data_IF_713764948939
#
_entry.id   IF_713764948939
#
_cell.length_a   1.000
_cell.length_b   1.000
_cell.length_c   1.000
_cell.angle_alpha   90.00
_cell.angle_beta   90.00
_cell.angle_gamma   90.00
#
_symmetry.space_group_name_H-M   'P 1'
#
loop_
_entity.id
_entity.type
_entity.pdbx_description
1 polymer ?
#
# COMPACT_ATOMS: atom_id res chain seq x y z
N UNK A 1 15.96 36.35 23.67
CA UNK A 1 14.46 35.83 23.50
C UNK A 1 13.42 36.29 22.77
N UNK A 2 13.46 37.32 22.11
CA UNK A 2 12.73 37.65 20.67
C UNK A 2 12.98 37.51 19.27
N UNK A 3 14.11 36.96 19.07
CA UNK A 3 14.62 36.06 17.46
C UNK A 3 13.96 34.98 18.02
N UNK A 4 14.32 34.50 18.97
CA UNK A 4 13.74 32.76 18.71
C UNK A 4 12.47 31.98 19.18
N UNK A 5 11.76 32.98 19.47
CA UNK A 5 10.23 33.07 19.51
C UNK A 5 10.04 33.76 18.48
N UNK A 6 10.48 34.26 17.33
CA UNK A 6 9.92 34.70 15.77
C UNK A 6 10.50 33.16 14.70
N UNK A 7 11.76 32.93 15.10
CA UNK A 7 11.94 31.80 14.37
C UNK A 7 11.20 30.56 14.52
N UNK A 8 10.79 30.07 16.18
CA UNK A 8 10.14 28.96 16.11
C UNK A 8 8.37 29.59 15.97
N UNK A 9 7.44 30.10 15.94
CA UNK A 9 6.66 30.93 15.48
C UNK A 9 6.59 30.77 13.62
N UNK A 10 7.72 31.10 13.01
CA UNK A 10 7.66 30.93 11.39
C UNK A 10 7.70 29.67 10.81
N UNK A 11 9.05 28.49 11.96
CA UNK A 11 9.11 27.17 11.37
C UNK A 11 7.46 26.19 11.79
N UNK A 12 6.69 26.82 13.03
CA UNK A 12 5.43 26.52 13.18
C UNK A 12 4.35 26.44 12.12
N UNK A 13 4.46 27.50 11.56
CA UNK A 13 3.49 28.07 10.75
C UNK A 13 3.79 27.59 9.18
N UNK A 14 4.83 27.43 8.87
CA UNK A 14 5.32 26.71 7.88
C UNK A 14 5.32 25.15 7.77
N UNK A 15 5.16 24.34 8.98
CA UNK A 15 4.67 22.86 9.06
C UNK A 15 3.47 22.95 9.37
N UNK A 16 2.43 23.94 9.43
CA UNK A 16 0.84 23.18 9.21
C UNK A 16 0.47 23.87 7.86
N UNK A 17 0.77 25.07 6.99
CA UNK A 17 1.03 25.15 6.27
C UNK A 17 1.44 24.00 5.00
N UNK A 18 2.41 23.69 5.33
CA UNK A 18 2.77 21.77 4.54
C UNK A 18 1.51 20.71 5.06
N UNK A 19 1.32 20.80 6.25
CA UNK A 19 0.06 20.05 6.05
C UNK A 19 -1.33 20.27 5.86
N UNK A 20 -1.24 21.42 5.38
CA UNK A 20 -3.04 21.98 5.15
C UNK A 20 -2.65 21.52 2.86
N UNK A 21 -1.64 21.90 2.87
CA UNK A 21 -1.15 21.48 1.49
C UNK A 21 -1.35 19.95 1.14
N UNK A 22 -0.80 19.20 2.07
CA UNK A 22 -1.05 17.92 1.71
C UNK A 22 -2.75 17.33 2.19
N UNK A 23 -2.92 18.03 2.71
CA UNK A 23 -4.69 17.45 3.44
C UNK A 23 -4.99 17.74 1.84
N UNK A 24 -4.90 18.76 1.04
CA UNK A 24 -5.66 19.48 0.22
C UNK A 24 -5.63 18.19 -0.48
N UNK A 25 -4.89 17.18 -0.88
CA UNK A 25 -4.83 15.61 -2.01
C UNK A 25 -5.58 14.34 -1.00
N UNK A 26 -6.13 14.48 -0.02
CA UNK A 26 -6.44 13.69 0.86
C UNK A 26 -8.05 13.92 0.96
N UNK A 27 -9.27 12.89 0.72
CA UNK A 27 -10.19 13.20 0.42
C UNK A 27 -10.74 14.10 1.65
N UNK A 28 -11.88 15.25 1.32
CA UNK A 28 -12.68 16.36 2.23
C UNK A 28 -13.39 15.38 3.29
N UNK A 29 -13.36 14.44 3.83
CA UNK A 29 -13.81 13.99 5.15
C UNK A 29 -12.49 14.17 6.29
N UNK A 30 -13.00 13.41 7.72
CA UNK A 30 -12.35 13.18 8.88
C UNK A 30 -11.14 12.71 8.46
N UNK A 31 -10.00 13.27 8.44
CA UNK A 31 -8.44 13.05 8.60
C UNK A 31 -8.00 12.21 9.74
N UNK A 32 -7.71 11.22 9.51
CA UNK A 32 -7.17 10.21 11.10
C UNK A 32 -5.32 10.90 11.29
N UNK A 33 -5.44 11.42 12.26
CA UNK A 33 -3.88 12.17 13.23
C UNK A 33 -3.24 10.15 13.28
N UNK A 34 -4.07 9.36 13.00
CA UNK A 34 -3.16 7.90 13.46
C UNK A 34 -2.45 7.93 12.01
N UNK A 35 -3.29 8.22 11.00
CA UNK A 35 -2.52 7.86 8.95
C UNK A 35 -1.52 9.07 8.99
N UNK A 36 -1.50 10.18 9.80
CA UNK A 36 -0.59 11.52 9.57
C UNK A 36 0.86 10.98 10.31
N UNK A 37 0.38 10.13 11.62
CA UNK A 37 1.81 10.08 12.54
C UNK A 37 2.22 8.60 11.94
N UNK A 38 1.17 7.79 11.57
CA UNK A 38 2.71 6.82 10.93
C UNK A 38 3.10 7.28 9.40
N UNK A 39 2.59 8.09 8.61
CA UNK A 39 2.67 8.07 7.27
C UNK A 39 3.42 9.43 6.73
N UNK A 40 3.61 10.63 7.99
CA UNK A 40 4.24 11.64 8.11
C UNK A 40 5.67 11.68 8.35
N UNK A 41 6.70 12.27 8.01
CA UNK A 41 8.31 11.86 8.69
C UNK A 41 8.43 13.43 9.20
N UNK A 42 7.32 13.43 10.57
CA UNK A 42 7.92 14.85 11.51
C UNK A 42 7.36 13.94 12.82
N UNK A 43 8.76 14.62 13.82
CA UNK A 43 7.93 14.22 15.06
C UNK A 43 6.82 14.35 16.05
N UNK A 44 6.45 13.30 16.52
CA UNK A 44 4.66 13.32 16.90
C UNK A 44 4.38 14.48 17.81
N UNK A 45 5.60 15.63 18.64
CA UNK A 45 5.29 16.54 18.99
C UNK A 45 5.37 18.16 17.85
N UNK A 46 5.77 17.78 16.90
CA UNK A 46 5.67 18.23 15.30
C UNK A 46 4.67 18.50 14.64
N UNK A 47 3.99 17.25 14.58
CA UNK A 47 2.54 16.75 14.02
C UNK A 47 1.52 17.84 15.16
N UNK A 48 1.57 17.19 16.26
CA UNK A 48 0.52 17.71 17.04
C UNK A 48 0.92 19.35 16.81
N UNK A 49 2.03 20.11 17.09
CA UNK A 49 1.95 21.67 17.02
C UNK A 49 1.56 22.04 15.77
N UNK A 50 1.80 21.40 14.65
CA UNK A 50 1.11 21.74 13.35
C UNK A 50 -0.68 21.53 13.20
N UNK A 51 -1.04 20.51 13.53
CA UNK A 51 -2.81 20.64 14.28
C UNK A 51 -3.24 21.28 14.54
N UNK A 52 -2.64 21.97 16.06
CA UNK A 52 -3.09 22.93 17.33
C UNK A 52 -3.04 23.79 16.54
N UNK A 53 -2.21 24.43 15.65
CA UNK A 53 -1.99 25.37 14.57
C UNK A 53 -3.15 25.71 13.68
N UNK A 54 -3.05 24.66 12.67
CA UNK A 54 -4.73 25.05 11.99
C UNK A 54 -5.95 24.86 12.46
N UNK A 55 -5.97 24.49 13.91
CA UNK A 55 -7.07 24.61 14.81
C UNK A 55 -7.52 25.87 15.33
N UNK A 56 -6.40 26.50 16.25
CA UNK A 56 -6.56 28.04 16.17
C UNK A 56 -6.22 29.22 15.32
N UNK A 57 -6.15 29.19 14.21
CA UNK A 57 -6.43 29.68 12.90
C UNK A 57 -8.03 29.44 12.57
N UNK A 58 -8.96 28.48 13.28
CA UNK A 58 -10.04 27.80 12.43
C UNK A 58 -9.74 27.72 11.11
N UNK A 59 -8.94 26.91 10.58
CA UNK A 59 -8.14 25.81 9.44
C UNK A 59 -8.98 25.15 9.10
N UNK A 60 -9.12 24.02 10.96
CA UNK A 60 -9.63 22.77 10.93
C UNK A 60 -10.77 22.50 11.96
N UNK A 61 -11.41 21.65 12.03
CA UNK A 61 -12.18 21.50 13.22
C UNK A 61 -11.65 19.95 13.89
N UNK A 62 -11.94 19.69 15.36
CA UNK A 62 -11.81 18.44 15.61
C UNK A 62 -12.74 17.20 15.05
N UNK A 63 -12.34 16.21 14.40
CA UNK A 63 -13.94 15.31 14.51
C UNK A 63 -13.80 13.79 15.01
N UNK A 64 -15.00 13.19 15.45
CA UNK A 64 -14.26 11.97 16.05
C UNK A 64 -13.30 11.20 15.87
N UNK A 65 -13.15 10.10 16.77
CA UNK A 65 -12.08 9.32 16.63
C UNK A 65 -10.52 9.99 16.35
N UNK A 66 -10.15 10.60 17.06
CA UNK A 66 -8.59 10.99 16.91
C UNK A 66 -8.40 11.70 15.49
N UNK A 67 -9.49 12.45 15.03
CA UNK A 67 -9.09 12.88 14.16
C UNK A 67 -9.54 14.75 13.65
N UNK A 68 -9.24 15.26 12.53
CA UNK A 68 -9.55 16.46 11.98
C UNK A 68 -9.57 16.47 11.18
N UNK A 69 -11.33 17.59 10.45
CA UNK A 69 -11.76 17.72 8.87
C UNK A 69 -10.92 19.17 8.90
N UNK A 70 -10.99 19.72 7.55
CA UNK A 70 -10.81 21.12 6.95
C UNK A 70 -12.20 21.59 6.16
N UNK A 71 -12.18 22.57 6.74
CA UNK A 71 -13.50 23.63 6.11
C UNK A 71 -13.36 23.25 4.25
N UNK A 72 -14.57 22.89 3.93
CA UNK A 72 -13.94 22.56 2.31
C UNK A 72 -13.72 23.57 1.55
N UNK A 73 -14.43 25.38 1.89
CA UNK A 73 -13.89 26.19 1.25
C UNK A 73 -12.11 26.13 1.09
N UNK A 74 -11.41 26.08 2.49
CA UNK A 74 -9.91 25.65 2.69
C UNK A 74 -9.14 24.62 2.58
N UNK A 75 -10.34 23.33 2.16
CA UNK A 75 -9.68 22.28 1.25
C UNK A 75 -9.64 22.88 -0.09
N UNK A 76 -10.38 23.53 -0.79
CA UNK A 76 -10.68 24.03 -1.99
C UNK A 76 -9.30 25.11 -2.47
N UNK A 77 -9.60 26.28 -1.76
CA UNK A 77 -8.17 27.02 -1.83
C UNK A 77 -6.83 26.37 -1.51
N UNK A 78 -6.79 25.16 -0.73
CA UNK A 78 -5.12 24.43 -0.53
C UNK A 78 -5.18 24.08 -1.92
N UNK A 79 -5.63 23.29 -2.83
CA UNK A 79 -6.01 22.18 -3.84
C UNK A 79 -5.63 23.89 -4.74
N UNK A 80 -6.31 24.63 -5.60
CA UNK A 80 -6.44 25.74 -6.22
C UNK A 80 -4.97 26.13 -6.14
N UNK A 81 -4.63 26.46 -4.80
CA UNK A 81 -2.90 27.79 -4.59
C UNK A 81 -2.13 27.02 -5.51
N UNK A 82 -2.01 25.36 -5.45
CA UNK A 82 -0.89 24.93 -6.39
C UNK A 82 -1.30 24.90 -7.34
N UNK A 83 -1.74 25.01 -8.42
CA UNK A 83 -1.83 25.11 -9.85
C UNK A 83 -1.14 25.99 -10.35
N UNK A 84 -1.11 27.13 -9.87
CA UNK A 84 -0.18 28.08 -10.28
C UNK A 84 1.44 27.74 -10.28
N UNK A 85 1.72 26.47 -9.33
CA UNK A 85 2.89 26.07 -9.51
C UNK A 85 2.77 24.30 -9.39
N UNK A 86 3.43 23.97 -10.87
CA UNK A 86 2.92 22.43 -11.17
C UNK A 86 4.07 21.65 -10.48
N UNK A 87 5.39 22.33 -10.41
CA UNK A 87 6.73 21.31 -9.92
C UNK A 87 6.23 21.15 -7.96
N UNK A 88 5.46 22.27 -7.43
CA UNK A 88 5.39 22.10 -6.55
C UNK A 88 4.28 21.17 -5.79
N UNK A 89 2.93 21.61 -6.86
CA UNK A 89 1.70 20.58 -7.03
C UNK A 89 2.23 18.86 -6.53
N UNK A 90 3.17 18.48 -7.81
CA UNK A 90 3.93 17.13 -8.27
C UNK A 90 4.30 16.91 -6.84
N UNK A 91 5.01 17.40 -5.79
CA UNK A 91 6.19 17.65 -4.78
C UNK A 91 5.23 16.73 -3.60
N UNK A 92 4.27 18.09 -3.63
CA UNK A 92 3.05 17.70 -2.57
C UNK A 92 2.46 16.30 -2.74
N UNK A 93 2.06 16.19 -4.10
CA UNK A 93 1.01 15.23 -4.21
C UNK A 93 1.63 13.75 -3.93
N UNK A 94 3.29 13.89 -4.14
CA UNK A 94 4.26 12.63 -3.54
C UNK A 94 4.31 12.70 -2.52
N UNK A 95 4.47 13.70 -1.80
CA UNK A 95 4.34 13.70 -0.27
C UNK A 95 2.90 13.06 0.10
N UNK A 96 1.92 13.33 -0.10
CA UNK A 96 0.50 13.17 0.00
C UNK A 96 0.34 11.43 -0.26
N UNK A 97 1.27 10.74 -1.27
CA UNK A 97 0.79 9.85 -1.67
C UNK A 97 1.77 9.02 -0.65
N UNK A 98 3.58 8.94 -0.09
CA UNK A 98 4.03 8.45 0.66
C UNK A 98 3.43 8.37 2.44
N UNK A 99 2.73 9.57 2.42
CA UNK A 99 1.85 9.43 4.23
C UNK A 99 1.36 8.45 3.40
N UNK A 100 0.09 8.39 2.56
CA UNK A 100 -0.76 7.06 2.71
C UNK A 100 -0.15 5.66 2.51
N UNK A 101 0.51 5.28 2.08
CA UNK A 101 1.41 4.21 1.96
C UNK A 101 2.24 3.51 2.78
N UNK A 102 3.18 5.02 3.33
CA UNK A 102 3.86 4.80 5.09
C UNK A 102 2.70 4.69 6.12
N UNK A 103 1.27 5.00 5.95
CA UNK A 103 0.15 4.77 6.86
C UNK A 103 0.01 3.79 6.91
N UNK A 104 -0.74 2.77 5.98
CA UNK A 104 -1.04 1.68 5.73
C UNK A 104 0.04 0.61 5.81
N UNK A 105 1.26 0.59 6.34
CA UNK A 105 2.19 -0.35 6.48
C UNK A 105 2.28 -1.56 5.69
N UNK A 106 2.95 -2.49 6.12
CA UNK A 106 3.27 -4.18 5.92
C UNK A 106 2.47 -4.52 7.29
N UNK A 107 1.70 -4.84 6.87
CA UNK A 107 0.42 -5.99 7.80
C UNK A 107 1.16 -7.14 8.76
N UNK A 108 1.54 -6.95 10.02
CA UNK A 108 1.36 -8.56 10.53
C UNK A 108 -0.48 -8.15 11.90
N UNK A 109 -0.33 -9.63 10.97
CA UNK A 109 -2.05 -9.59 10.34
C UNK A 109 -2.56 -9.96 11.80
N UNK A 110 -3.62 -9.45 11.31
CA UNK A 110 -5.55 -10.12 12.47
C UNK A 110 -5.96 -9.43 13.20
N UNK A 111 -5.12 -7.90 13.48
CA UNK A 111 -5.77 -6.78 14.27
C UNK A 111 -7.12 -6.58 13.54
N UNK A 112 -8.87 -6.67 13.86
CA UNK A 112 -9.82 -6.06 13.43
C UNK A 112 -9.30 -4.38 13.26
N UNK A 113 -8.83 -4.06 14.52
CA UNK A 113 -8.29 -2.58 14.63
C UNK A 113 -7.69 -1.91 13.17
N UNK A 114 -6.76 -2.81 12.61
CA UNK A 114 -6.08 -2.68 11.59
C UNK A 114 -7.08 -2.16 10.47
N UNK A 115 -7.55 -3.14 10.29
CA UNK A 115 -9.37 -3.06 8.77
C UNK A 115 -9.77 -1.86 9.12
N UNK A 116 -10.32 -2.20 10.02
CA UNK A 116 -10.95 -0.51 10.73
C UNK A 116 -10.36 0.92 10.43
N UNK A 117 -8.61 0.85 10.75
CA UNK A 117 -8.14 1.97 10.65
C UNK A 117 -7.97 1.81 8.56
N UNK A 118 -7.90 1.03 8.24
CA UNK A 118 -7.93 1.09 6.63
C UNK A 118 -9.24 1.33 6.17
N UNK A 119 -10.25 0.98 6.41
CA UNK A 119 -11.44 1.21 5.75
C UNK A 119 -12.14 2.42 6.11
N UNK A 120 -11.50 3.23 7.27
CA UNK A 120 -11.51 4.74 7.38
C UNK A 120 -10.44 5.56 6.72
N UNK A 121 -9.62 5.41 6.33
CA UNK A 121 -8.39 6.05 5.08
C UNK A 121 -8.91 5.41 3.73
N UNK A 122 -9.66 4.68 3.45
CA UNK A 122 -9.72 4.28 2.20
C UNK A 122 -10.15 5.36 0.99
N UNK A 123 -10.79 6.15 1.47
CA UNK A 123 -11.58 7.46 0.81
C UNK A 123 -10.15 8.55 0.53
N UNK A 124 -9.07 8.60 1.14
CA UNK A 124 -7.91 9.16 1.25
C UNK A 124 -7.22 8.80 0.09
N UNK A 125 -7.03 7.10 0.37
CA UNK A 125 -5.95 6.54 -0.49
C UNK A 125 -6.59 6.98 -2.14
N UNK A 126 -7.92 6.59 -2.34
CA UNK A 126 -8.61 6.84 -3.43
C UNK A 126 -8.37 8.03 -4.20
N UNK A 127 -8.79 9.02 -3.21
CA UNK A 127 -8.39 10.72 -3.48
C UNK A 127 -6.97 10.71 -4.51
N UNK A 128 -6.12 10.27 -3.25
CA UNK A 128 -4.31 10.78 -3.49
C UNK A 128 -4.52 9.86 -4.72
N UNK A 129 -4.87 8.49 -4.79
CA UNK A 129 -4.50 7.38 -6.26
C UNK A 129 -5.13 7.97 -7.18
N UNK A 130 -5.89 8.79 -7.47
CA UNK A 130 -6.94 9.23 -8.40
C UNK A 130 -6.08 10.59 -9.27
N UNK A 131 -5.34 11.34 -7.90
CA UNK A 131 -4.17 11.91 -8.14
C UNK A 131 -3.16 12.07 -9.32
N UNK A 132 -2.10 10.60 -8.40
CA UNK A 132 -1.36 10.38 -8.80
C UNK A 132 -1.59 9.68 -10.19
N UNK A 133 -2.29 9.07 -11.21
CA UNK A 133 -2.85 8.27 -12.17
C UNK A 133 -2.30 9.46 -13.20
N UNK A 134 -2.43 10.98 -12.79
CA UNK A 134 -2.00 11.62 -14.18
C UNK A 134 -0.35 11.70 -14.13
N UNK A 135 0.16 11.38 -13.08
CA UNK A 135 2.08 11.65 -13.20
C UNK A 135 2.27 9.79 -13.58
N UNK A 136 1.50 9.21 -13.84
CA UNK A 136 1.94 7.55 -14.33
C UNK A 136 3.04 7.28 -15.05
N UNK A 137 3.53 8.36 -15.99
CA UNK A 137 4.16 8.14 -17.19
C UNK A 137 5.95 8.73 -16.74
N UNK A 138 5.49 8.73 -15.69
CA UNK A 138 7.01 9.66 -15.24
C UNK A 138 7.95 8.51 -14.33
N UNK A 139 8.59 7.73 -15.19
CA UNK A 139 9.43 6.35 -14.92
C UNK A 139 10.57 6.68 -13.87
N UNK A 140 10.44 8.02 -13.12
CA UNK A 140 11.70 7.96 -11.74
C UNK A 140 10.99 8.02 -10.70
N UNK A 141 9.86 6.88 -10.16
CA UNK A 141 9.53 7.11 -8.75
C UNK A 141 9.53 5.84 -8.01
N UNK A 142 10.24 5.71 -6.81
CA UNK A 142 10.67 5.03 -6.03
C UNK A 142 9.44 4.64 -5.28
N UNK A 143 8.54 4.17 -6.14
CA UNK A 143 7.02 4.26 -5.99
C UNK A 143 6.79 2.65 -5.99
N UNK A 144 7.63 1.68 -6.20
CA UNK A 144 7.23 0.04 -6.39
C UNK A 144 6.77 -0.34 -5.51
N UNK A 145 7.34 -0.06 -3.94
CA UNK A 145 7.12 -0.84 -2.70
C UNK A 145 5.80 -0.14 -2.24
N UNK A 146 5.73 1.21 -2.72
CA UNK A 146 4.08 1.83 -2.24
C UNK A 146 3.57 1.21 -3.11
N UNK A 147 2.97 0.95 -4.46
CA UNK A 147 2.28 0.34 -5.51
C UNK A 147 2.12 -0.77 -5.25
N UNK A 148 3.11 -1.66 -3.95
CA UNK A 148 2.93 -2.86 -3.72
C UNK A 148 1.52 -3.14 -2.54
N UNK A 149 1.83 -2.11 -1.52
CA UNK A 149 1.28 -2.04 -0.72
C UNK A 149 -0.03 -1.35 -0.89
N UNK A 150 -0.20 -0.39 -1.69
CA UNK A 150 -1.40 -0.10 -2.14
C UNK A 150 -2.80 -1.21 -2.72
N UNK A 151 -1.60 -1.78 -3.57
CA UNK A 151 -2.03 -3.16 -3.82
C UNK A 151 -2.72 -4.68 -3.54
N UNK A 152 -1.73 -4.70 -2.02
CA UNK A 152 -2.68 -5.28 -1.03
C UNK A 152 -3.59 -4.81 -0.34
N UNK A 153 -3.91 -3.66 -0.10
CA UNK A 153 -4.74 -2.67 0.78
C UNK A 153 -6.28 -2.76 -0.07
N UNK A 154 -5.80 -2.66 -1.37
CA UNK A 154 -7.29 -3.05 -2.47
C UNK A 154 -7.93 -4.35 -2.19
N UNK A 155 -6.69 -5.48 -2.18
CA UNK A 155 -7.00 -6.31 -2.19
C UNK A 155 -7.63 -6.89 -0.71
N UNK A 156 -7.36 -6.53 -0.11
CA UNK A 156 -8.03 -7.17 1.38
C UNK A 156 -9.67 -6.38 1.73
N UNK A 157 -9.25 -5.35 0.55
CA UNK A 157 -10.72 -4.27 0.88
C UNK A 157 -11.54 -5.32 -0.70
N UNK A 158 -11.46 -6.44 -1.20
CA UNK A 158 -12.45 -6.51 -2.45
C UNK A 158 -12.09 -5.78 -3.40
N UNK A 159 -11.49 -4.97 -3.80
CA UNK A 159 -11.31 -4.10 -4.78
C UNK A 159 -9.69 -4.41 -5.32
N UNK A 160 -10.33 -5.66 -6.48
CA UNK A 160 -9.17 -6.66 -7.17
C UNK A 160 -9.20 -5.83 -8.54
N UNK A 161 -9.59 -4.68 -9.44
CA UNK A 161 -9.52 -4.09 -10.50
C UNK A 161 -8.21 -3.20 -10.09
N UNK A 162 -8.76 -2.22 -8.78
CA UNK A 162 -7.76 -1.63 -8.32
C UNK A 162 -6.14 -2.29 -8.22
N UNK A 163 -6.12 -3.13 -7.35
CA UNK A 163 -4.74 -3.92 -7.33
C UNK A 163 -4.52 -4.38 -7.93
N UNK A 164 -4.78 -5.20 -9.15
CA UNK A 164 -4.28 -5.21 -10.60
C UNK A 164 -3.36 -4.43 -11.40
N UNK A 165 -3.84 -3.10 -10.99
CA UNK A 165 -3.37 -1.86 -11.60
C UNK A 165 -2.78 -1.44 -10.86
N UNK A 166 -2.53 -1.28 -9.38
CA UNK A 166 -1.30 -1.08 -8.46
C UNK A 166 0.05 -1.83 -8.90
N UNK A 167 0.00 -3.36 -8.73
CA UNK A 167 0.66 -4.47 -8.97
C UNK A 167 1.14 -4.67 -10.35
N UNK A 168 0.33 -4.16 -11.59
CA UNK A 168 1.16 -3.97 -12.84
C UNK A 168 1.89 -2.91 -12.75
N UNK A 169 1.85 -1.53 -12.18
CA UNK A 169 2.99 -0.62 -11.97
C UNK A 169 4.14 -1.38 -11.10
N UNK A 170 3.98 -2.02 -10.09
CA UNK A 170 4.52 -2.68 -9.01
C UNK A 170 6.11 -3.21 -9.71
N UNK A 171 5.04 -4.09 -10.71
CA UNK A 171 5.70 -5.51 -11.64
C UNK A 171 6.57 -4.98 -12.71
N UNK A 172 6.16 -3.67 -13.48
CA UNK A 172 7.28 -3.15 -14.41
C UNK A 172 8.26 -1.87 -13.60
N UNK A 173 8.04 -1.96 -12.74
CA UNK A 173 9.58 -1.17 -12.24
C UNK A 173 10.38 -2.00 -11.56
N UNK A 174 9.78 -3.09 -10.75
CA UNK A 174 10.99 -4.11 -10.55
C UNK A 174 11.64 -4.94 -11.86
N UNK A 175 11.13 -5.58 -13.07
CA UNK A 175 11.13 -6.12 -13.86
C UNK A 175 12.78 -5.27 -14.13
N UNK A 176 12.28 -3.95 -14.51
CA UNK A 176 13.30 -2.80 -14.88
C UNK A 176 14.38 -2.69 -14.13
N UNK A 177 14.00 -2.52 -12.94
CA UNK A 177 15.09 -2.09 -12.08
C UNK A 177 16.00 -3.41 -11.54
N UNK A 178 15.43 -4.50 -10.95
CA UNK A 178 15.77 -5.76 -10.16
C UNK A 178 16.19 -6.83 -11.05
N UNK A 179 15.11 -7.03 -12.09
CA UNK A 179 15.21 -7.98 -13.27
C UNK A 179 14.01 -9.36 -12.85
N UNK A 180 13.47 -10.30 -13.88
CA UNK A 180 12.72 -10.68 -13.53
C UNK A 180 12.90 -11.59 -12.46
N UNK A 181 13.34 -12.28 -12.54
CA UNK A 181 13.95 -13.25 -11.62
C UNK A 181 14.14 -13.24 -10.16
N UNK A 182 14.44 -11.66 -9.65
CA UNK A 182 14.41 -11.35 -8.40
C UNK A 182 13.27 -11.82 -7.56
N UNK A 183 13.42 -12.17 -5.93
CA UNK A 183 12.39 -12.87 -5.35
C UNK A 183 11.10 -11.38 -5.29
N UNK A 184 11.66 -10.24 -4.89
CA UNK A 184 10.67 -9.14 -5.55
C UNK A 184 9.43 -9.03 -6.55
N UNK A 185 10.23 -8.97 -7.29
CA UNK A 185 9.49 -8.94 -8.42
C UNK A 185 8.51 -10.23 -8.68
N UNK A 186 9.12 -11.78 -8.46
CA UNK A 186 8.57 -12.76 -8.25
C UNK A 186 6.97 -12.88 -7.11
N UNK A 187 7.02 -12.35 -6.23
CA UNK A 187 6.16 -11.97 -5.39
C UNK A 187 5.56 -11.04 -5.64
N UNK A 188 5.58 -9.85 -6.80
CA UNK A 188 4.59 -9.00 -7.18
C UNK A 188 3.63 -10.37 -7.73
N UNK A 189 4.14 -10.86 -9.12
CA UNK A 189 3.53 -12.12 -10.29
C UNK A 189 2.99 -12.99 -9.35
N UNK A 190 3.69 -13.17 -8.07
CA UNK A 190 2.65 -14.05 -7.42
C UNK A 190 1.16 -13.54 -6.88
N UNK A 191 1.30 -12.17 -6.50
CA UNK A 191 0.14 -11.48 -6.16
C UNK A 191 -0.92 -10.73 -6.93
N UNK A 192 -0.19 -11.17 -8.51
CA UNK A 192 -1.05 -10.78 -9.99
C UNK A 192 -1.87 -12.64 -9.88
N UNK A 193 -1.26 -13.64 -9.59
CA UNK A 193 -2.18 -14.64 -9.66
C UNK A 193 -3.25 -15.23 -8.43
N UNK A 194 -2.75 -14.33 -7.55
CA UNK A 194 -3.89 -14.93 -6.60
C UNK A 194 -5.14 -13.49 -6.55
N UNK A 195 -5.27 -12.88 -7.44
CA UNK A 195 -5.86 -11.80 -7.75
C UNK A 195 -6.81 -12.37 -9.13
N UNK A 196 -6.11 -12.87 -9.86
CA UNK A 196 -6.78 -13.63 -11.00
C UNK A 196 -7.20 -15.14 -10.28
N UNK A 197 -7.13 -15.31 -9.78
CA UNK A 197 -7.98 -16.51 -8.81
C UNK A 197 -9.06 -16.66 -7.82
N UNK A 198 -9.10 -15.14 -7.31
CA UNK A 198 -10.27 -14.45 -6.03
C UNK A 198 -11.25 -13.98 -7.59
N UNK A 199 -10.73 -13.81 -8.85
CA UNK A 199 -11.51 -13.81 -10.18
C UNK A 199 -12.16 -14.44 -10.26
N UNK A 200 -11.97 -15.51 -10.04
CA UNK A 200 -12.22 -17.11 -11.17
C UNK A 200 -11.54 -17.02 -12.51
N UNK A 201 -10.34 -16.53 -12.54
CA UNK A 201 -9.69 -16.66 -13.87
C UNK A 201 -8.59 -18.05 -13.78
N UNK A 202 -9.21 -18.99 -13.57
CA UNK A 202 -8.19 -20.03 -13.38
C UNK A 202 -7.41 -19.87 -13.86
N UNK A 203 -7.20 -20.25 -15.79
CA UNK A 203 -6.01 -20.39 -16.74
C UNK A 203 -5.08 -19.52 -16.40
N UNK A 204 -5.76 -17.90 -16.46
CA UNK A 204 -4.65 -17.06 -16.14
C UNK A 204 -4.06 -17.19 -14.61
N UNK A 205 -4.76 -17.46 -14.07
CA UNK A 205 -4.14 -17.64 -12.49
C UNK A 205 -3.02 -18.62 -12.61
N UNK A 206 -3.14 -19.58 -12.61
CA UNK A 206 -2.29 -20.95 -13.09
C UNK A 206 -0.76 -20.50 -14.01
N UNK A 207 -1.47 -19.78 -14.87
CA UNK A 207 0.06 -18.80 -16.22
C UNK A 207 0.56 -18.10 -14.97
N UNK A 208 -0.22 -17.35 -14.25
CA UNK A 208 0.97 -16.72 -13.54
C UNK A 208 1.48 -17.20 -12.46
N UNK A 209 0.87 -18.41 -11.53
CA UNK A 209 1.72 -18.36 -11.03
C UNK A 209 2.56 -19.86 -11.15
N UNK A 210 2.95 -20.54 -12.49
CA UNK A 210 4.00 -20.81 -12.84
C UNK A 210 5.00 -20.28 -13.14
N UNK A 211 4.64 -19.08 -14.12
CA UNK A 211 6.17 -18.11 -13.50
C UNK A 211 6.18 -17.87 -12.76
N UNK A 212 5.55 -17.45 -11.80
CA UNK A 212 6.37 -17.22 -10.07
C UNK A 212 6.94 -18.37 -9.72
N UNK A 213 6.23 -19.27 -9.80
CA UNK A 213 6.78 -20.88 -9.66
C UNK A 213 8.57 -21.11 -9.78
N UNK A 214 8.45 -21.08 -11.63
CA UNK A 214 9.69 -21.49 -11.86
C UNK A 214 10.89 -20.04 -11.72
N UNK A 215 10.62 -19.06 -11.34
CA UNK A 215 11.28 -18.15 -10.88
C UNK A 215 11.81 -18.72 -9.15
N UNK A 216 11.03 -18.62 -8.86
CA UNK A 216 11.13 -19.21 -7.37
C UNK A 216 11.90 -20.28 -6.64
N UNK A 217 11.70 -20.90 -7.52
CA UNK A 217 12.57 -22.72 -7.83
C UNK A 217 14.05 -22.00 -8.22
N UNK A 218 14.31 -20.98 -9.11
CA UNK A 218 15.50 -20.82 -9.67
C UNK A 218 16.32 -20.03 -8.57
N UNK A 219 15.51 -19.04 -7.79
CA UNK A 219 16.63 -17.99 -7.04
C UNK A 219 16.28 -18.77 -5.26
N UNK A 220 15.29 -19.18 -4.84
CA UNK A 220 14.79 -19.30 -3.65
C UNK A 220 15.04 -21.28 -3.05
N UNK A 221 15.17 -21.64 -4.13
CA UNK A 221 14.65 -22.82 -4.31
C UNK A 221 13.46 -23.66 -4.03
N UNK A 222 13.43 -25.10 -4.33
CA UNK A 222 12.09 -26.05 -4.33
C UNK A 222 11.74 -26.00 -3.45
N UNK A 223 12.49 -25.95 -2.04
CA UNK A 223 11.78 -26.12 -0.52
C UNK A 223 11.68 -24.91 0.11
N UNK A 224 11.51 -23.58 -0.15
CA UNK A 224 10.98 -22.01 0.45
C UNK A 224 9.96 -22.04 0.57
N UNK A 225 9.82 -21.82 1.73
CA UNK A 225 8.76 -20.54 1.83
C UNK A 225 7.59 -20.66 0.58
N UNK A 226 7.97 -19.57 -0.03
CA UNK A 226 7.56 -18.75 -0.73
C UNK A 226 6.99 -19.56 -2.01
N UNK A 227 7.97 -20.34 -2.34
CA UNK A 227 8.03 -21.60 -3.49
C UNK A 227 6.89 -22.73 -3.32
N UNK A 228 6.77 -22.96 -1.89
CA UNK A 228 5.58 -24.07 -1.43
C UNK A 228 4.38 -23.46 -1.43
N UNK A 229 4.28 -22.13 -1.25
CA UNK A 229 3.19 -21.25 -1.01
C UNK A 229 2.51 -21.08 -2.24
N UNK A 230 3.60 -20.92 -3.64
CA UNK A 230 3.12 -20.80 -4.53
C UNK A 230 2.52 -22.23 -4.98
N UNK A 231 2.98 -23.63 -5.01
CA UNK A 231 2.56 -24.85 -5.16
C UNK A 231 1.26 -24.92 -4.67
N UNK A 232 1.02 -24.62 -3.72
CA UNK A 232 -0.21 -24.75 -2.26
C UNK A 232 -1.20 -24.19 -3.39
N UNK A 233 -1.21 -22.96 -3.30
CA UNK A 233 -2.33 -21.93 -4.77
C UNK A 233 -2.52 -22.30 -5.55
N UNK A 234 -1.43 -23.16 -6.15
CA UNK A 234 -1.82 -24.08 -7.71
C UNK A 234 -2.77 -25.02 -7.77
N UNK A 235 -2.98 -26.09 -6.43
CA UNK A 235 -3.29 -27.01 -6.15
C UNK A 235 -4.66 -26.50 -5.62
N UNK A 236 -4.88 -25.44 -5.28
CA UNK A 236 -6.07 -24.43 -4.76
C UNK A 236 -7.47 -24.43 -5.99
N UNK A 237 -6.37 -23.98 -6.73
CA UNK A 237 -6.88 -23.85 -8.47
C UNK A 237 -6.89 -24.79 -9.28
N UNK A 238 -6.68 -25.67 -8.99
CA UNK A 238 -7.08 -27.02 -9.66
C UNK A 238 -7.97 -27.83 -8.94
N UNK A 239 -8.09 -27.77 -7.34
CA UNK A 239 -9.54 -28.20 -7.09
C UNK A 239 -10.82 -27.39 -7.17
N UNK A 240 -10.47 -25.78 -7.42
CA UNK A 240 -11.65 -25.14 -7.54
C UNK A 240 -12.07 -25.63 -9.09
N UNK A 241 -11.22 -26.26 -10.40
CA UNK A 241 -11.62 -25.87 -11.60
C UNK A 241 -12.08 -27.94 -11.32
N UNK A 242 -12.52 -28.57 -9.97
CA UNK A 242 -13.08 -30.03 -9.95
C UNK A 242 -12.04 -31.08 -10.65
N UNK A 243 -10.55 -30.49 -10.74
CA UNK A 243 -9.40 -31.44 -10.92
C UNK A 243 -8.53 -31.99 -9.59
N UNK A 244 -9.64 -32.84 -8.86
CA UNK A 244 -9.33 -33.32 -7.83
C UNK A 244 -7.92 -34.05 -7.69
N UNK A 245 -7.56 -34.73 -8.86
CA UNK A 245 -6.33 -35.82 -8.66
C UNK A 245 -4.97 -34.76 -8.67
N UNK A 246 -5.46 -34.44 -9.82
CA UNK A 246 -3.68 -32.95 -10.05
C UNK A 246 -3.88 -32.26 -8.53
N UNK A 247 -5.09 -31.92 -7.92
CA UNK A 247 -4.91 -30.88 -6.83
C UNK A 247 -4.10 -31.72 -5.60
N UNK A 248 -4.41 -32.98 -5.33
CA UNK A 248 -3.73 -33.81 -4.11
C UNK A 248 -2.27 -34.20 -4.96
N UNK A 249 -1.69 -33.98 -5.56
CA UNK A 249 -0.37 -34.37 -6.54
C UNK A 249 0.22 -33.29 -6.25
N UNK A 250 -0.09 -32.00 -6.07
CA UNK A 250 0.51 -30.43 -6.07
C UNK A 250 -0.01 -30.49 -4.19
N UNK A 251 -0.58 -30.65 -3.51
CA UNK A 251 -1.02 -30.41 -2.20
C UNK A 251 0.25 -31.50 -1.84
N UNK A 252 0.33 -32.89 -2.18
CA UNK A 252 1.58 -34.38 -1.37
C UNK A 252 2.76 -33.13 -1.82
N UNK A 253 3.13 -32.63 -2.61
CA UNK A 253 4.28 -31.97 -3.18
C UNK A 253 4.94 -30.90 -2.18
N UNK A 254 3.79 -30.22 -1.94
CA UNK A 254 3.67 -28.98 -1.14
C UNK A 254 4.22 -29.07 0.73
N UNK A 255 3.32 -30.00 0.47
CA UNK A 255 3.37 -31.23 1.62
C UNK A 255 5.07 -31.74 1.82
N UNK A 256 5.07 -32.61 1.05
CA UNK A 256 6.69 -33.39 1.48
C UNK A 256 7.48 -32.08 1.63
N UNK A 257 7.78 -30.80 0.78
CA UNK A 257 8.59 -29.69 0.80
C UNK A 257 8.39 -29.20 1.94
N UNK A 258 7.48 -28.59 2.50
CA UNK A 258 7.18 -28.57 4.52
C UNK A 258 7.88 -29.23 5.18
N UNK A 259 7.53 -30.35 5.52
CA UNK A 259 7.94 -31.32 5.86
C UNK A 259 9.34 -31.42 5.70
N UNK A 260 10.21 -31.49 4.76
CA UNK A 260 11.55 -31.33 4.85
C UNK A 260 12.25 -30.13 5.05
N UNK A 261 11.60 -29.03 5.13
CA UNK A 261 12.06 -27.50 5.86
C UNK A 261 11.66 -27.15 7.34
N UNK A 262 10.87 -27.61 7.51
CA UNK A 262 10.06 -27.48 8.82
C UNK A 262 10.07 -28.53 9.99
N UNK A 263 10.27 -30.01 9.65
CA UNK A 263 10.14 -31.55 9.95
C UNK A 263 8.28 -31.49 9.90
N UNK A 264 7.99 -33.03 10.26
CA UNK A 264 6.96 -33.75 10.16
C UNK A 264 5.88 -33.46 11.32
N UNK A 265 6.55 -33.07 12.40
CA UNK A 265 5.56 -32.53 13.63
C UNK A 265 5.43 -31.08 13.35
N UNK A 266 5.75 -30.05 12.55
CA UNK A 266 5.35 -28.58 12.75
C UNK A 266 3.68 -28.47 12.39
N UNK A 267 3.15 -27.47 12.78
CA UNK A 267 1.67 -27.05 12.81
C UNK A 267 1.25 -26.93 11.74
N UNK A 268 2.84 -26.86 10.50
CA UNK A 268 2.22 -26.62 9.16
C UNK A 268 2.61 -27.74 7.75
N UNK A 269 2.80 -28.58 9.07
CA UNK A 269 2.82 -29.75 7.78
C UNK A 269 1.69 -31.10 8.71
N UNK A 270 1.16 -31.00 9.69
CA UNK A 270 -0.24 -31.42 10.18
C UNK A 270 -1.50 -31.17 10.49
#
# INVERSE_FOLDING_TARGET
>A
HGRYHSIRSSKRVRRAAKLLSICGFLNNEAISEELLKRGMNLEPHDLKDAIRTLLSYSLAKRSHNNGFSIHPLVHSWAKLRLESEPQKKKDIAKEAFEVVVSGVGESNEGRTEYLIFERRIMPHIDAVTKHMEQYAGVSNMNMQAGSTRLGDVYMRHGRQHEALRWYRWALAGFEKGLGDDHPTTLTIVYRMALVFRQQGQHEKALEWYGRALAGQEKALGVDHPSTLGTINNMALVFRQQGQHEKALEWYGRALAGQEKALGVDHPDTL
#
